data_IF_479342947147
#
_entry.id   IF_479342947147
#
_cell.length_a   1.000
_cell.length_b   1.000
_cell.length_c   1.000
_cell.angle_alpha   90.00
_cell.angle_beta   90.00
_cell.angle_gamma   90.00
#
_symmetry.space_group_name_H-M   'P 1'
#
loop_
_entity.id
_entity.type
_entity.pdbx_description
1 polymer ?
#
# COMPACT_ATOMS: atom_id res chain seq x y z
N UNK A 1 -34.81 -8.87 10.39
CA UNK A 1 -34.14 -7.51 9.16
C UNK A 1 -34.34 -6.13 9.88
N UNK A 2 -35.33 -5.84 10.58
CA UNK A 2 -35.23 -4.19 10.98
C UNK A 2 -33.92 -3.93 11.98
N UNK A 3 -33.85 -4.87 12.96
CA UNK A 3 -32.58 -4.90 14.16
C UNK A 3 -30.46 -4.26 13.37
N UNK A 4 -30.77 -5.33 11.94
CA UNK A 4 -29.45 -5.74 11.45
C UNK A 4 -29.57 -4.19 10.77
N UNK A 5 -30.48 -3.53 10.12
CA UNK A 5 -30.65 -2.26 9.54
C UNK A 5 -30.07 -1.25 9.98
N UNK A 6 -31.22 -1.06 11.52
CA UNK A 6 -30.61 -0.59 12.53
C UNK A 6 -29.12 -0.26 13.64
N UNK A 7 -28.74 -1.35 13.00
CA UNK A 7 -27.43 -1.62 13.62
C UNK A 7 -26.34 -0.83 12.73
N UNK A 8 -26.28 -1.26 11.61
CA UNK A 8 -25.93 -0.49 10.63
C UNK A 8 -25.85 0.84 10.41
N UNK A 9 -26.94 1.18 10.25
CA UNK A 9 -27.28 2.59 10.71
C UNK A 9 -26.49 3.57 11.35
N UNK A 10 -27.01 2.79 12.96
CA UNK A 10 -26.08 3.04 14.03
C UNK A 10 -24.26 3.23 13.60
N UNK A 11 -23.62 2.66 13.43
CA UNK A 11 -22.46 2.05 12.95
C UNK A 11 -22.03 2.93 12.50
N UNK A 12 -22.55 3.25 11.02
CA UNK A 12 -22.66 4.50 10.21
C UNK A 12 -22.38 5.51 10.69
N UNK A 13 -23.08 6.23 12.04
CA UNK A 13 -23.03 7.46 12.80
C UNK A 13 -22.00 7.57 13.61
N UNK A 14 -21.39 6.21 14.30
CA UNK A 14 -20.06 6.42 15.08
C UNK A 14 -18.40 6.89 14.94
N UNK A 15 -18.67 6.81 13.54
CA UNK A 15 -17.10 7.24 12.83
C UNK A 15 -16.39 8.90 13.58
N UNK A 16 -17.57 9.71 12.89
CA UNK A 16 -18.05 11.02 13.55
C UNK A 16 -17.43 11.23 14.78
N UNK A 17 -17.80 10.66 15.97
CA UNK A 17 -17.46 11.18 17.35
C UNK A 17 -16.06 10.58 18.30
N UNK A 18 -15.47 10.08 17.75
CA UNK A 18 -13.85 9.56 17.92
C UNK A 18 -12.95 10.32 17.21
N UNK A 19 -12.30 11.05 17.92
CA UNK A 19 -10.68 11.70 17.26
C UNK A 19 -10.02 10.32 16.75
N UNK A 20 -8.99 10.84 16.26
CA UNK A 20 -8.22 10.11 15.76
C UNK A 20 -7.56 9.22 17.02
N UNK A 21 -7.00 10.71 17.57
CA UNK A 21 -6.36 9.99 18.96
C UNK A 21 -6.61 8.94 20.07
N UNK A 22 -8.21 9.00 20.37
CA UNK A 22 -8.41 7.97 20.88
C UNK A 22 -9.00 6.78 20.23
N UNK A 23 -8.89 6.73 18.74
CA UNK A 23 -8.79 5.59 18.08
C UNK A 23 -7.48 4.59 18.42
N UNK A 24 -6.76 5.59 18.41
CA UNK A 24 -5.14 5.00 17.90
C UNK A 24 -4.78 4.22 19.20
N UNK A 25 -5.53 5.03 20.84
CA UNK A 25 -5.08 4.82 21.71
C UNK A 25 -6.05 3.58 22.16
N UNK A 26 -7.57 3.72 21.66
CA UNK A 26 -8.28 2.12 22.11
C UNK A 26 -7.35 1.00 21.37
N UNK A 27 -6.75 1.28 20.20
CA UNK A 27 -5.79 -0.07 19.42
C UNK A 27 -4.71 -0.22 20.57
N UNK A 28 -4.62 0.35 20.76
CA UNK A 28 -2.91 0.71 21.37
C UNK A 28 -3.55 -0.45 22.90
N UNK A 29 -4.53 0.06 23.18
CA UNK A 29 -5.54 -0.50 25.00
C UNK A 29 -6.42 -1.90 24.24
N UNK A 30 -6.29 -2.48 23.21
CA UNK A 30 -7.09 -4.01 22.78
C UNK A 30 -8.84 -3.43 23.09
N UNK A 31 -8.95 -2.32 23.03
CA UNK A 31 -10.30 -1.77 23.20
C UNK A 31 -11.09 -2.27 22.04
N UNK A 32 -12.14 -3.70 22.31
CA UNK A 32 -12.61 -3.87 21.07
C UNK A 32 -13.30 -3.43 20.76
N UNK A 33 -14.35 -2.18 21.26
CA UNK A 33 -15.17 -1.44 20.89
C UNK A 33 -14.80 -0.71 20.22
N UNK A 34 -13.80 -0.29 20.21
CA UNK A 34 -12.95 1.15 19.34
C UNK A 34 -12.26 0.32 17.98
N UNK A 35 -12.02 -0.66 18.56
CA UNK A 35 -11.09 -1.63 17.18
C UNK A 35 -12.41 -1.85 16.48
N UNK A 36 -13.83 -2.52 16.41
CA UNK A 36 -14.94 -2.92 15.83
C UNK A 36 -15.33 -1.52 14.99
N UNK A 37 -15.57 -0.44 15.86
CA UNK A 37 -16.42 0.89 15.31
C UNK A 37 -14.85 1.03 13.87
N UNK A 38 -14.19 1.00 14.28
CA UNK A 38 -12.92 1.63 13.40
C UNK A 38 -13.40 0.62 12.52
N UNK A 39 -12.79 -0.69 12.45
CA UNK A 39 -13.03 -1.73 11.60
C UNK A 39 -14.46 -1.34 10.24
N UNK A 40 -15.24 -1.50 11.21
CA UNK A 40 -16.76 -1.38 10.58
C UNK A 40 -16.79 0.21 9.67
N UNK A 41 -16.15 1.24 9.80
CA UNK A 41 -16.66 2.33 9.43
C UNK A 41 -15.57 2.44 8.08
N UNK A 42 -14.32 1.74 8.11
CA UNK A 42 -13.28 2.11 6.77
C UNK A 42 -13.62 1.03 5.73
N UNK A 43 -14.14 -0.01 5.96
CA UNK A 43 -14.73 -1.53 5.43
C UNK A 43 -14.90 -0.79 4.07
N UNK A 44 -15.62 0.23 4.13
CA UNK A 44 -16.94 0.15 3.22
C UNK A 44 -16.04 0.99 1.88
N UNK A 45 -14.93 2.02 2.07
CA UNK A 45 -14.34 2.51 1.48
C UNK A 45 -13.17 1.59 0.15
N UNK A 46 -12.43 1.05 1.54
CA UNK A 46 -11.49 0.17 0.67
C UNK A 46 -12.41 -1.33 0.14
N UNK A 47 -13.88 -1.95 0.45
CA UNK A 47 -14.39 -2.43 -0.33
C UNK A 47 -14.79 -1.84 -2.07
N UNK A 48 -15.41 -0.92 -1.76
CA UNK A 48 -15.17 0.07 -3.51
C UNK A 48 -14.12 0.61 -4.11
N UNK A 49 -13.34 0.16 -3.34
CA UNK A 49 -11.58 0.45 -4.38
C UNK A 49 -11.33 -0.58 -4.83
N UNK A 50 -11.54 -1.83 -4.11
CA UNK A 50 -10.99 -3.47 -4.49
C UNK A 50 -12.08 -3.79 -6.18
N UNK A 51 -13.19 -3.43 -5.60
CA UNK A 51 -14.02 -3.70 -6.98
C UNK A 51 -14.21 -3.02 -8.16
N UNK A 52 -13.66 -1.58 -7.67
CA UNK A 52 -13.21 -1.00 -8.95
C UNK A 52 -11.89 -1.00 -9.88
N UNK A 53 -11.54 -2.30 -9.20
CA UNK A 53 -9.96 -2.62 -9.31
C UNK A 53 -9.83 -3.93 -9.43
N UNK A 54 -10.83 -4.76 -10.31
CA UNK A 54 -11.04 -6.06 -10.30
C UNK A 54 -11.02 -7.09 -9.75
N UNK A 55 -11.40 -6.87 -8.51
CA UNK A 55 -11.93 -7.67 -7.33
C UNK A 55 -13.37 -7.86 -7.25
N UNK A 56 -13.48 -9.07 -6.54
CA UNK A 56 -14.59 -8.94 -6.24
C UNK A 56 -15.26 -8.73 -4.21
N UNK A 57 -16.57 -9.32 -4.15
CA UNK A 57 -16.54 -8.72 -2.91
C UNK A 57 -15.77 -9.80 -1.73
N UNK A 58 -15.01 -10.93 -2.14
CA UNK A 58 -14.59 -11.69 -1.13
C UNK A 58 -13.19 -11.20 -1.31
N UNK A 59 -12.63 -11.28 -2.43
CA UNK A 59 -11.20 -10.13 -2.12
C UNK A 59 -11.09 -8.73 -1.51
N UNK A 60 -12.04 -8.30 -1.50
CA UNK A 60 -11.79 -7.06 -0.76
C UNK A 60 -12.09 -7.15 1.00
N UNK A 61 -13.15 -8.13 1.79
CA UNK A 61 -12.88 -8.95 2.76
C UNK A 61 -11.80 -9.54 3.19
N UNK A 62 -10.83 -10.39 1.96
CA UNK A 62 -9.34 -10.91 2.66
C UNK A 62 -8.42 -9.87 2.66
N UNK A 63 -8.79 -8.55 1.56
CA UNK A 63 -7.84 -7.81 1.44
C UNK A 63 -7.98 -7.01 2.75
N UNK A 64 -8.79 -6.41 3.26
CA UNK A 64 -9.19 -5.57 4.21
C UNK A 64 -9.00 -6.39 5.54
N UNK A 65 -9.37 -7.38 5.74
CA UNK A 65 -8.70 -8.30 6.98
C UNK A 65 -7.48 -8.27 7.06
N UNK A 66 -6.37 -8.46 6.20
CA UNK A 66 -5.29 -8.40 6.52
C UNK A 66 -4.84 -7.02 6.84
N UNK A 67 -4.85 -6.14 5.97
CA UNK A 67 -5.11 -4.92 6.18
C UNK A 67 -4.82 -4.25 7.60
N UNK A 68 -5.77 -4.75 7.68
CA UNK A 68 -6.35 -4.15 9.52
C UNK A 68 -5.39 -4.87 10.20
N UNK A 69 -5.21 -6.13 10.07
CA UNK A 69 -4.39 -6.69 11.03
C UNK A 69 -2.53 -6.26 11.01
N UNK A 70 -2.78 -5.65 9.50
CA UNK A 70 -1.18 -5.25 9.17
C UNK A 70 -1.19 -3.68 9.86
N UNK A 71 -2.00 -2.73 10.41
CA UNK A 71 -2.39 -1.46 10.50
C UNK A 71 -2.16 -2.08 12.24
N UNK A 72 -3.58 -2.71 12.76
CA UNK A 72 -3.07 -2.98 14.48
C UNK A 72 -1.75 -3.38 14.61
N UNK A 73 -0.82 -4.20 13.74
CA UNK A 73 0.62 -4.58 14.29
C UNK A 73 1.33 -2.94 14.68
N UNK A 74 1.37 -2.60 13.41
CA UNK A 74 2.24 -1.09 13.22
C UNK A 74 1.66 -0.34 14.40
N UNK A 75 0.72 -0.26 14.84
CA UNK A 75 0.18 0.68 15.98
C UNK A 75 0.70 0.48 17.12
N UNK A 76 0.67 -1.16 18.05
CA UNK A 76 1.00 -1.43 18.79
C UNK A 76 2.76 -1.89 18.87
N UNK A 77 3.19 -1.58 17.57
CA UNK A 77 4.67 -1.42 17.62
C UNK A 77 5.31 -0.29 17.76
N UNK A 78 4.43 0.66 17.55
CA UNK A 78 4.33 1.99 17.40
C UNK A 78 5.31 2.71 16.07
N UNK A 79 5.14 1.69 14.59
CA UNK A 79 5.63 2.24 13.80
C UNK A 79 4.45 3.09 13.08
N UNK A 80 3.64 3.45 13.90
CA UNK A 80 2.88 4.49 13.01
C UNK A 80 2.97 5.32 13.92
N UNK A 81 3.22 6.90 13.23
CA UNK A 81 3.35 8.24 13.44
C UNK A 81 2.13 8.94 12.74
N UNK A 82 1.33 9.62 13.61
CA UNK A 82 0.20 10.32 12.72
C UNK A 82 0.64 11.52 12.63
N UNK A 83 0.40 12.01 10.71
CA UNK A 83 1.01 13.48 10.64
C UNK A 83 -0.03 14.56 10.76
N UNK A 84 -1.56 14.10 10.46
CA UNK A 84 -2.77 14.70 10.59
C UNK A 84 -4.02 13.64 11.26
N UNK A 85 -5.02 14.61 11.63
CA UNK A 85 -6.56 13.56 12.05
C UNK A 85 -7.30 12.77 11.31
N UNK A 86 -6.42 12.53 10.13
CA UNK A 86 -7.21 11.29 9.02
C UNK A 86 -6.16 10.46 8.87
N UNK A 87 -5.00 10.48 9.62
CA UNK A 87 -3.66 9.57 8.46
C UNK A 87 -4.15 8.29 9.17
N UNK A 88 -4.50 7.63 9.75
CA UNK A 88 -4.69 6.62 10.19
C UNK A 88 -5.94 5.82 9.37
N UNK A 89 -6.53 6.52 9.04
CA UNK A 89 -7.52 5.53 7.37
C UNK A 89 -6.88 6.16 6.49
N UNK A 90 -6.22 6.88 5.69
CA UNK A 90 -5.36 7.16 4.90
C UNK A 90 -4.27 5.81 4.27
N UNK A 91 -3.52 5.68 5.98
CA UNK A 91 -2.68 4.62 5.89
C UNK A 91 -3.58 3.34 5.85
N UNK A 92 -4.68 2.77 6.70
CA UNK A 92 -5.29 1.76 6.24
C UNK A 92 -5.29 1.37 5.10
N UNK A 93 -6.11 2.51 4.33
CA UNK A 93 -6.40 2.82 2.38
C UNK A 93 -5.25 2.49 1.79
N UNK A 94 -3.55 2.63 2.48
CA UNK A 94 -2.55 2.79 1.37
C UNK A 94 -1.82 0.65 1.79
N UNK A 95 -2.12 0.79 3.06
CA UNK A 95 -2.15 -0.77 3.17
C UNK A 95 -3.34 -2.05 2.23
N UNK A 96 -3.68 -1.76 2.74
CA UNK A 96 -5.09 -2.27 1.31
C UNK A 96 -5.06 -2.23 0.06
N UNK A 97 -4.51 -0.77 0.04
CA UNK A 97 -4.10 -0.80 -1.69
C UNK A 97 -2.66 -1.66 -2.17
N UNK A 98 -1.84 -1.61 -1.45
CA UNK A 98 -0.53 -2.16 -1.61
C UNK A 98 -0.72 -3.84 -1.79
N UNK A 99 -1.69 -4.64 -1.21
CA UNK A 99 -1.54 -5.61 -0.69
C UNK A 99 -2.52 -6.04 -2.09
N UNK A 100 -3.60 -5.60 -2.49
CA UNK A 100 -4.21 -5.65 -3.55
C UNK A 100 -3.61 -5.61 -4.93
N UNK A 101 -3.00 -4.85 -5.05
CA UNK A 101 -1.72 -4.37 -6.30
C UNK A 101 -0.89 -5.54 -6.57
N UNK A 102 -0.49 -6.41 -5.42
CA UNK A 102 0.25 -7.78 -4.84
C UNK A 102 -0.47 -8.88 -5.12
N UNK A 103 -1.59 -8.88 -5.06
CA UNK A 103 -2.31 -10.00 -5.52
C UNK A 103 -2.77 -10.10 -7.04
N UNK A 104 -2.99 -8.89 -7.34
CA UNK A 104 -3.44 -8.54 -8.60
C UNK A 104 -1.88 -8.99 -9.71
N UNK A 105 -0.77 -8.37 -9.04
CA UNK A 105 0.49 -8.71 -9.75
C UNK A 105 0.49 -10.46 -9.98
N UNK A 106 0.44 -11.09 -8.39
CA UNK A 106 0.10 -12.71 -8.15
C UNK A 106 -0.28 -13.66 -9.50
N UNK A 107 -1.45 -13.01 -9.28
CA UNK A 107 -2.94 -13.52 -9.98
C UNK A 107 -2.47 -13.11 -11.57
N UNK A 108 -1.98 -12.08 -11.70
CA UNK A 108 -1.07 -12.21 -13.84
C UNK A 108 -0.12 -13.13 -13.73
N UNK A 109 0.80 -13.02 -12.65
CA UNK A 109 1.94 -13.73 -12.68
C UNK A 109 1.31 -15.29 -13.11
N UNK A 110 0.08 -15.85 -12.46
CA UNK A 110 -0.22 -17.13 -12.59
C UNK A 110 -1.48 -17.74 -13.51
N UNK A 111 -1.40 -16.39 -14.18
CA UNK A 111 -2.52 -16.88 -16.03
C UNK A 111 -1.53 -15.99 -16.82
N UNK A 112 -0.59 -15.86 -16.40
CA UNK A 112 0.76 -16.02 -17.81
C UNK A 112 1.59 -16.81 -18.04
N UNK A 113 1.03 -18.45 -16.98
CA UNK A 113 2.14 -19.20 -16.76
C UNK A 113 1.91 -20.39 -18.17
N UNK A 114 0.15 -19.86 -18.96
CA UNK A 114 0.25 -20.55 -20.29
C UNK A 114 0.65 -19.77 -21.39
N UNK A 115 1.66 -19.89 -22.03
CA UNK A 115 2.11 -19.35 -23.22
C UNK A 115 3.70 -18.31 -22.56
N UNK A 116 4.48 -18.85 -22.18
CA UNK A 116 5.76 -18.41 -22.97
C UNK A 116 6.77 -18.87 -22.25
N UNK A 117 8.06 -19.58 -22.99
CA UNK A 117 8.76 -20.40 -21.42
C UNK A 117 10.25 -19.10 -21.79
N UNK A 118 10.99 -19.35 -20.39
CA UNK A 118 11.98 -18.68 -20.33
C UNK A 118 11.92 -16.59 -19.72
N UNK A 119 11.98 -16.63 -18.40
CA UNK A 119 12.83 -15.68 -17.84
C UNK A 119 12.52 -16.13 -16.36
N UNK A 120 13.72 -16.62 -15.78
CA UNK A 120 13.99 -16.70 -14.10
C UNK A 120 13.53 -15.93 -13.11
N UNK A 121 13.05 -16.26 -11.93
CA UNK A 121 12.54 -16.39 -10.70
C UNK A 121 13.85 -15.28 -10.18
N UNK A 122 13.44 -14.31 -9.50
CA UNK A 122 14.02 -13.88 -7.95
C UNK A 122 12.64 -13.51 -7.00
N UNK A 123 12.36 -13.66 -6.34
CA UNK A 123 12.82 -13.90 -4.60
C UNK A 123 12.73 -13.14 -3.80
N UNK A 124 11.61 -13.94 -2.72
CA UNK A 124 11.29 -12.96 -1.89
C UNK A 124 12.43 -12.36 -0.81
N UNK A 125 12.23 -11.13 -0.51
CA UNK A 125 12.98 -10.83 0.62
C UNK A 125 12.76 -9.71 1.58
N UNK A 126 12.05 -10.29 2.81
CA UNK A 126 12.13 -9.36 4.28
C UNK A 126 13.63 -9.60 4.03
N UNK A 127 13.93 -8.09 4.43
CA UNK A 127 15.39 -7.72 5.18
C UNK A 127 16.16 -6.49 5.07
N UNK A 128 16.10 -5.72 6.46
CA UNK A 128 16.97 -4.82 6.62
C UNK A 128 16.91 -3.25 6.14
N UNK A 129 15.50 -2.38 6.49
CA UNK A 129 15.51 -1.19 6.57
C UNK A 129 16.48 -1.04 8.06
N UNK A 130 17.75 -0.13 7.73
CA UNK A 130 18.51 -0.08 8.56
C UNK A 130 18.77 1.54 8.02
N UNK A 131 19.06 2.44 9.33
CA UNK A 131 19.43 4.15 9.13
C UNK A 131 20.63 4.54 7.75
N UNK A 132 21.48 3.10 8.05
CA UNK A 132 22.66 3.36 6.60
C UNK A 132 22.12 3.08 5.40
N UNK A 133 20.95 1.71 6.08
CA UNK A 133 20.05 1.79 3.77
C UNK A 133 19.34 2.97 3.36
N UNK A 134 18.47 3.67 4.34
CA UNK A 134 17.96 4.71 4.00
C UNK A 134 19.25 6.29 3.53
N UNK A 135 19.97 6.44 4.83
CA UNK A 135 20.90 7.55 4.38
C UNK A 135 21.45 7.04 2.63
N UNK A 136 21.59 5.86 2.39
CA UNK A 136 22.32 5.40 1.08
C UNK A 136 21.41 5.73 0.09
N UNK A 137 20.54 5.51 0.32
CA UNK A 137 19.26 5.08 -0.81
C UNK A 137 19.39 6.86 -1.42
N UNK A 138 19.06 7.79 -0.22
CA UNK A 138 18.99 9.47 -0.25
C UNK A 138 20.27 9.76 -1.25
N UNK A 139 21.22 9.12 -1.24
CA UNK A 139 22.79 9.56 -1.36
C UNK A 139 22.87 9.30 -2.76
N UNK A 140 22.10 7.90 -3.11
CA UNK A 140 22.18 7.29 -4.19
C UNK A 140 21.42 7.62 -5.83
N UNK A 141 19.94 8.12 -4.80
CA UNK A 141 18.73 8.49 -5.82
C UNK A 141 19.11 9.85 -6.86
N UNK A 142 20.39 10.66 -5.99
CA UNK A 142 20.51 11.70 -6.11
C UNK A 142 21.83 11.89 -7.42
N UNK A 143 22.36 10.27 -8.00
CA UNK A 143 23.47 9.44 -8.97
C UNK A 143 22.42 9.25 -9.77
N UNK A 144 21.19 8.97 -9.56
CA UNK A 144 20.21 8.55 -11.12
C UNK A 144 21.06 9.74 -12.15
N UNK A 145 20.40 8.67 -13.38
CA UNK A 145 19.76 9.73 -14.80
C UNK A 145 18.70 10.14 -14.15
N UNK A 146 18.44 11.33 -14.74
CA UNK A 146 17.67 12.44 -14.48
C UNK A 146 16.16 11.95 -14.75
N UNK A 147 15.92 10.75 -16.25
CA UNK A 147 14.90 10.35 -16.26
C UNK A 147 14.23 9.59 -15.34
N UNK A 148 15.05 8.90 -14.77
CA UNK A 148 14.90 8.12 -13.51
C UNK A 148 14.38 8.51 -12.31
N UNK A 149 15.15 9.96 -11.62
CA UNK A 149 14.50 10.22 -10.96
C UNK A 149 13.19 10.87 -11.07
N UNK A 150 13.23 11.67 -11.98
CA UNK A 150 11.81 12.60 -12.17
C UNK A 150 10.79 11.51 -12.38
N UNK A 151 11.03 9.97 -13.09
CA UNK A 151 10.29 8.75 -12.57
C UNK A 151 9.98 8.25 -11.43
N UNK A 152 10.73 8.46 -10.86
CA UNK A 152 10.35 8.19 -9.08
C UNK A 152 9.89 9.31 -8.47
N UNK A 153 10.13 10.41 -8.62
CA UNK A 153 9.68 11.41 -7.69
C UNK A 153 8.44 12.14 -8.34
N UNK A 154 7.57 11.50 -9.64
CA UNK A 154 6.29 11.24 -9.63
C UNK A 154 5.45 10.56 -8.95
N UNK A 155 5.49 9.00 -9.24
CA UNK A 155 5.39 8.59 -8.38
C UNK A 155 4.91 8.06 -7.37
N UNK A 156 6.31 8.35 -6.72
CA UNK A 156 6.55 8.32 -4.77
C UNK A 156 6.40 9.61 -3.97
N UNK A 157 6.34 10.44 -4.62
CA UNK A 157 6.55 12.28 -4.19
C UNK A 157 5.15 12.50 -4.50
N UNK A 158 5.12 13.07 -6.18
CA UNK A 158 3.91 13.32 -6.29
C UNK A 158 2.09 12.50 -6.23
N UNK A 159 2.55 11.45 -6.27
CA UNK A 159 1.42 10.07 -6.26
C UNK A 159 0.84 10.38 -7.12
N UNK A 160 1.70 10.41 -9.00
CA UNK A 160 0.92 10.40 -10.23
C UNK A 160 0.52 8.45 -10.54
N UNK A 161 -0.42 8.51 -11.18
CA UNK A 161 -0.62 7.36 -11.89
C UNK A 161 0.30 6.88 -12.87
N UNK A 162 0.57 5.57 -13.66
CA UNK A 162 1.56 5.32 -14.53
C UNK A 162 0.77 5.69 -16.17
N UNK A 163 -0.13 6.50 -16.22
CA UNK A 163 -1.05 6.70 -17.02
C UNK A 163 -0.19 8.33 -17.12
N UNK A 164 -0.49 8.90 -15.78
CA UNK A 164 0.10 10.31 -16.12
C UNK A 164 1.08 10.72 -15.95
N UNK A 165 2.64 9.51 -15.48
CA UNK A 165 3.62 9.46 -15.54
C UNK A 165 3.89 9.28 -17.14
N UNK A 166 3.12 8.84 -17.59
CA UNK A 166 3.59 8.35 -19.51
C UNK A 166 3.71 9.46 -20.23
N UNK A 167 2.21 10.27 -19.76
CA UNK A 167 1.75 11.38 -20.51
C UNK A 167 2.69 12.04 -20.62
N UNK A 168 3.55 12.49 -19.22
CA UNK A 168 4.72 13.66 -18.66
C UNK A 168 5.49 13.06 -19.74
N UNK A 169 6.27 11.96 -20.15
CA UNK A 169 7.35 11.63 -20.70
C UNK A 169 7.12 11.15 -22.09
N UNK A 170 5.59 11.00 -23.18
CA UNK A 170 5.36 10.72 -24.54
C UNK A 170 5.75 9.27 -23.96
N UNK A 171 4.93 8.60 -23.21
CA UNK A 171 5.39 7.05 -23.22
C UNK A 171 4.26 6.20 -23.29
N UNK A 172 4.14 5.00 -22.86
CA UNK A 172 3.28 4.27 -22.91
C UNK A 172 2.39 3.54 -21.11
N UNK A 173 1.72 3.65 -20.92
CA UNK A 173 1.71 2.93 -19.58
C UNK A 173 2.76 1.95 -19.16
N UNK A 174 2.75 1.28 -20.00
CA UNK A 174 3.10 -0.15 -20.11
C UNK A 174 5.18 0.58 -20.23
N UNK A 175 5.40 1.30 -20.75
CA UNK A 175 6.73 1.62 -20.85
C UNK A 175 7.27 2.56 -19.38
N UNK A 176 6.41 3.21 -19.30
CA UNK A 176 6.43 4.00 -17.72
C UNK A 176 6.77 3.01 -16.37
N UNK A 177 5.91 2.13 -16.47
CA UNK A 177 6.25 0.72 -15.17
C UNK A 177 7.17 -0.06 -15.90
N UNK A 178 7.81 -0.25 -16.80
CA UNK A 178 9.16 -1.23 -17.21
C UNK A 178 10.41 -0.08 -16.52
N UNK A 179 10.19 1.10 -17.36
CA UNK A 179 11.31 2.22 -16.61
C UNK A 179 11.52 2.55 -15.23
N UNK A 180 10.12 2.81 -14.35
CA UNK A 180 10.10 2.38 -13.08
C UNK A 180 10.85 1.56 -12.59
N UNK A 181 10.34 0.48 -12.64
CA UNK A 181 10.98 -1.13 -12.59
C UNK A 181 12.72 -0.76 -12.33
N UNK A 182 13.35 -0.62 -13.84
CA UNK A 182 15.09 -0.41 -14.35
C UNK A 182 15.37 0.79 -12.87
N UNK A 183 14.85 1.40 -12.77
CA UNK A 183 15.29 2.65 -11.84
C UNK A 183 15.59 2.26 -10.73
N UNK A 184 14.19 1.34 -10.04
CA UNK A 184 14.16 0.72 -8.45
C UNK A 184 15.39 -0.47 -8.78
N UNK A 185 15.53 -1.39 -9.76
CA UNK A 185 16.53 -2.24 -9.66
C UNK A 185 17.79 -1.71 -9.74
N UNK A 186 18.24 -0.70 -10.68
CA UNK A 186 20.03 0.19 -10.78
C UNK A 186 20.24 0.12 -8.87
N UNK A 187 19.30 0.63 -8.03
CA UNK A 187 19.70 0.91 -6.92
C UNK A 187 19.72 -0.09 -6.03
N UNK A 188 18.95 -0.89 -6.40
CA UNK A 188 19.14 -2.35 -5.49
C UNK A 188 20.12 -3.02 -5.68
N UNK A 189 20.72 -3.03 -7.41
CA UNK A 189 22.28 -3.77 -7.35
C UNK A 189 23.11 -2.93 -7.26
N UNK A 190 23.20 -1.62 -6.84
CA UNK A 190 24.19 -0.74 -6.29
C UNK A 190 24.74 -0.86 -5.02
N UNK A 191 23.22 -1.52 -4.44
CA UNK A 191 23.30 -1.55 -2.77
C UNK A 191 24.21 -3.20 -2.49
N UNK A 192 23.45 -4.15 -2.84
CA UNK A 192 23.87 -5.33 -2.86
C UNK A 192 25.24 -5.65 -3.47
N UNK A 193 25.69 -4.77 -4.50
CA UNK A 193 27.19 -4.68 -4.82
C UNK A 193 28.24 -3.71 -3.59
N UNK A 194 27.70 -2.89 -2.90
CA UNK A 194 28.42 -2.37 -1.69
C UNK A 194 28.63 -3.08 -0.47
N UNK A 195 27.71 -4.01 -0.20
CA UNK A 195 27.15 -5.08 0.75
C UNK A 195 28.26 -6.64 1.23
N UNK A 196 29.42 -6.50 -0.46
CA UNK A 196 29.77 -8.23 -0.51
C UNK A 196 31.59 -7.17 -0.20
#
# INVERSE_FOLDING_TARGET
MYISALNIVMQQYTFEKYSQEEIIEGIKNNDSRMIQVFYQSQYKKIEQYILANNGDPEDAKDIYQEAFVVLWRNIKLEKFHPENGTAIAGYLYQIAKNKWLDKLRNAKNKITVELQPNLHEAEEENELETEAYHQWVVKEFENLGETCKEVLKRFYFQKESMEQIASAFDWTSATARNNKYRCIQQLKEKWKTKTK
#
